data_IF_085928492945
#
_entry.id   IF_085928492945
#
_cell.length_a   1.000
_cell.length_b   1.000
_cell.length_c   1.000
_cell.angle_alpha   90.00
_cell.angle_beta   90.00
_cell.angle_gamma   90.00
#
_symmetry.space_group_name_H-M   'P 1'
#
loop_
_entity.id
_entity.type
_entity.pdbx_description
1 polymer ?
#
# COMPACT_ATOMS: atom_id res chain seq x y z
N UNK A 1 37.66 10.72 -6.85
CA UNK A 1 37.41 9.64 -5.65
C UNK A 1 36.05 10.43 -5.80
N UNK A 2 35.67 11.55 -5.38
CA UNK A 2 34.05 12.27 -5.55
C UNK A 2 33.08 11.63 -5.97
N UNK A 3 33.09 11.47 -6.97
CA UNK A 3 31.78 10.66 -7.40
C UNK A 3 31.40 9.37 -7.09
N UNK A 4 32.49 8.39 -6.72
CA UNK A 4 32.07 6.88 -6.32
C UNK A 4 31.44 7.23 -4.97
N UNK A 5 31.49 8.39 -3.95
CA UNK A 5 30.94 8.48 -2.75
C UNK A 5 29.16 9.11 -2.60
N UNK A 6 29.08 9.61 -4.36
CA UNK A 6 27.75 10.49 -4.43
C UNK A 6 26.85 9.53 -5.13
N UNK A 7 27.24 8.50 -5.57
CA UNK A 7 26.72 7.26 -6.03
C UNK A 7 26.29 6.24 -4.94
N UNK A 8 26.79 6.06 -3.71
CA UNK A 8 26.86 5.36 -2.63
C UNK A 8 25.84 6.45 -1.60
N UNK A 9 25.91 7.31 -1.91
CA UNK A 9 25.07 8.02 -0.58
C UNK A 9 23.48 8.50 -1.82
N UNK A 10 23.23 8.31 -2.87
CA UNK A 10 22.02 8.63 -3.42
C UNK A 10 21.46 7.01 -3.76
N UNK A 11 22.33 5.35 -3.48
CA UNK A 11 21.93 4.24 -3.31
C UNK A 11 21.15 4.27 -2.31
N UNK A 12 22.27 5.28 -1.45
CA UNK A 12 21.72 4.87 0.27
C UNK A 12 20.45 5.54 1.01
N UNK A 13 19.93 6.58 0.09
CA UNK A 13 19.08 7.40 0.29
C UNK A 13 17.98 7.39 -0.76
N UNK A 14 16.47 6.86 -0.15
CA UNK A 14 15.16 6.59 -0.09
C UNK A 14 14.84 7.29 -1.12
N UNK A 15 14.29 6.28 -2.50
CA UNK A 15 13.42 6.96 -3.82
C UNK A 15 12.91 7.83 -3.51
N UNK A 16 12.44 8.73 -4.29
CA UNK A 16 11.22 9.81 -4.22
C UNK A 16 9.82 8.78 -4.39
N UNK A 17 10.35 7.36 -5.12
CA UNK A 17 9.46 6.65 -5.60
C UNK A 17 9.19 5.71 -5.16
N UNK A 18 9.57 5.76 -4.18
CA UNK A 18 9.82 4.83 -3.05
C UNK A 18 8.77 5.08 -1.90
N UNK A 19 9.20 6.18 -1.36
CA UNK A 19 8.72 7.27 -0.21
C UNK A 19 7.14 7.75 -0.86
N UNK A 20 6.93 7.84 -2.47
CA UNK A 20 5.45 7.82 -2.82
C UNK A 20 4.65 6.52 -2.53
N UNK A 21 5.41 5.60 -2.71
CA UNK A 21 4.88 4.21 -2.81
C UNK A 21 4.06 3.91 -1.31
N UNK A 22 4.72 4.52 0.05
CA UNK A 22 4.70 3.97 1.11
C UNK A 22 3.90 5.44 1.55
N UNK A 23 3.72 6.01 1.21
CA UNK A 23 2.53 7.67 1.60
C UNK A 23 1.36 6.93 0.50
N UNK A 24 1.64 6.62 -0.90
CA UNK A 24 0.00 6.10 -1.04
C UNK A 24 -0.55 4.94 -0.64
N UNK A 25 0.24 4.14 -0.40
CA UNK A 25 -0.39 2.47 0.12
C UNK A 25 -0.90 2.80 1.66
N UNK A 26 -0.05 3.96 2.58
CA UNK A 26 -0.70 4.73 3.71
C UNK A 26 -2.09 5.07 3.64
N UNK A 27 -1.81 5.94 2.72
CA UNK A 27 -3.15 6.93 2.31
C UNK A 27 -4.33 5.81 1.81
N UNK A 28 -4.37 4.95 0.78
CA UNK A 28 -4.82 3.76 0.08
C UNK A 28 -5.64 3.00 2.25
N UNK A 29 -4.86 2.52 2.38
CA UNK A 29 -4.80 1.76 3.41
C UNK A 29 -5.88 2.45 4.66
N UNK A 30 -5.88 3.83 4.92
CA UNK A 30 -7.19 4.21 5.78
C UNK A 30 -8.24 4.17 4.81
N UNK A 31 -8.05 4.93 3.44
CA UNK A 31 -9.31 5.11 2.45
C UNK A 31 -10.14 3.62 2.66
N UNK A 32 -9.42 2.17 2.40
CA UNK A 32 -9.94 0.88 2.46
C UNK A 32 -10.54 0.91 3.71
N UNK A 33 -10.27 1.46 4.88
CA UNK A 33 -11.23 0.56 6.16
C UNK A 33 -12.11 1.93 6.09
N UNK A 34 -11.85 3.00 6.01
CA UNK A 34 -13.39 4.39 5.95
C UNK A 34 -14.73 3.80 5.15
N UNK A 35 -13.78 3.36 3.76
CA UNK A 35 -14.75 2.70 2.37
C UNK A 35 -15.69 1.37 2.86
N UNK A 36 -14.82 0.81 3.66
CA UNK A 36 -15.48 -0.36 3.55
C UNK A 36 -16.94 -0.80 4.83
N UNK A 37 -16.20 0.79 6.39
CA UNK A 37 -17.47 0.91 6.96
C UNK A 37 -18.08 1.78 6.88
N UNK A 38 -17.66 2.98 5.71
CA UNK A 38 -18.90 3.71 5.28
C UNK A 38 -19.95 2.85 4.83
N UNK A 39 -19.48 1.92 3.98
CA UNK A 39 -20.29 0.81 3.38
C UNK A 39 -21.39 -0.18 3.71
N UNK A 40 -20.59 -0.68 4.98
CA UNK A 40 -21.31 -1.77 5.85
C UNK A 40 -22.15 -0.42 6.93
N UNK A 41 -21.96 0.48 6.98
CA UNK A 41 -22.91 1.22 7.81
C UNK A 41 -24.29 1.82 7.42
N UNK A 42 -23.70 2.59 6.14
CA UNK A 42 -24.66 2.63 5.03
C UNK A 42 -26.19 1.84 4.65
N UNK A 43 -25.32 0.43 4.09
CA UNK A 43 -26.37 -0.68 4.03
C UNK A 43 -26.77 -0.89 5.02
N UNK A 44 -26.39 -1.24 6.62
CA UNK A 44 -27.00 -1.35 7.45
C UNK A 44 -28.24 -0.42 7.93
N UNK A 45 -27.77 0.68 7.94
CA UNK A 45 -28.63 1.80 8.29
C UNK A 45 -29.71 2.23 7.42
N UNK A 46 -28.92 2.39 6.14
CA UNK A 46 -30.09 2.57 4.81
C UNK A 46 -31.17 1.54 4.44
N UNK A 47 -31.31 0.14 5.06
CA UNK A 47 -32.01 -0.68 5.17
C UNK A 47 -32.69 -1.33 6.12
N UNK A 48 -32.34 -0.60 6.94
CA UNK A 48 -33.28 -0.84 8.84
C UNK A 48 -32.64 -2.09 9.43
N UNK A 49 -31.32 -2.27 9.04
CA UNK A 49 -30.66 -3.83 9.49
C UNK A 49 -30.94 -5.07 8.60
N UNK A 50 -31.69 -5.19 7.30
CA UNK A 50 -31.53 -5.82 6.35
C UNK A 50 -29.76 -6.03 5.43
N UNK A 51 -29.77 -4.81 5.39
CA UNK A 51 -28.14 -5.35 4.86
C UNK A 51 -26.75 -5.85 5.78
N UNK A 52 -27.71 -6.15 6.88
CA UNK A 52 -25.99 -7.11 7.28
C UNK A 52 -25.23 -7.97 6.78
N UNK A 53 -25.89 -8.43 6.34
CA UNK A 53 -25.21 -9.49 5.65
C UNK A 53 -24.22 -8.97 4.46
N UNK A 54 -24.37 -8.02 3.53
CA UNK A 54 -23.77 -6.83 2.58
C UNK A 54 -22.75 -6.64 3.33
N UNK A 55 -22.17 -6.05 4.86
CA UNK A 55 -21.54 -5.56 5.15
C UNK A 55 -20.07 -6.70 5.82
N UNK A 56 -20.38 -8.18 5.33
CA UNK A 56 -19.74 -8.81 4.63
C UNK A 56 -18.85 -9.19 3.60
N UNK A 57 -19.55 -8.72 2.40
CA UNK A 57 -18.67 -8.21 1.41
C UNK A 57 -17.65 -7.13 1.58
N UNK A 58 -17.98 -6.40 2.31
CA UNK A 58 -17.03 -5.46 2.35
C UNK A 58 -15.22 -5.97 3.41
N UNK A 59 -15.56 -6.61 3.96
CA UNK A 59 -14.37 -7.42 4.56
C UNK A 59 -12.86 -7.69 3.58
N UNK A 60 -12.84 -7.88 2.43
CA UNK A 60 -11.95 -7.76 1.51
C UNK A 60 -10.90 -6.44 1.67
N UNK A 61 -11.42 -5.07 1.27
CA UNK A 61 -11.19 -3.56 1.27
C UNK A 61 -10.68 -3.58 2.96
N UNK A 62 -11.41 -3.87 3.87
CA UNK A 62 -11.17 -3.53 5.39
C UNK A 62 -9.77 -4.29 5.81
N UNK A 63 -9.71 -5.63 5.31
CA UNK A 63 -8.70 -6.37 5.36
C UNK A 63 -7.39 -5.63 4.82
N UNK A 64 -7.80 -5.62 3.92
CA UNK A 64 -6.42 -4.54 3.05
C UNK A 64 -5.78 -4.04 3.89
N UNK A 65 -6.94 -2.61 3.92
CA UNK A 65 -6.32 -1.59 4.42
C UNK A 65 -5.79 -1.92 6.12
N UNK A 66 -5.64 -2.76 6.40
CA UNK A 66 -4.96 -2.71 7.37
C UNK A 66 -3.43 -3.68 7.05
N UNK A 67 -3.51 -4.75 6.20
CA UNK A 67 -2.03 -5.08 5.54
C UNK A 67 -1.09 -3.75 4.80
N UNK A 68 -2.11 -2.69 4.44
CA UNK A 68 -1.37 -1.44 3.77
C UNK A 68 -1.11 -0.50 4.57
N UNK A 69 -1.49 -0.25 5.98
CA UNK A 69 -1.30 0.59 6.77
C UNK A 69 0.03 -0.40 7.36
N UNK A 70 0.11 -1.26 7.88
CA UNK A 70 1.04 -2.33 8.29
C UNK A 70 2.34 -1.75 7.80
N UNK A 71 2.10 -2.43 6.01
CA UNK A 71 3.34 -2.35 5.03
C UNK A 71 3.95 -0.95 5.05
N UNK A 72 3.09 0.11 5.07
CA UNK A 72 3.32 1.62 5.13
C UNK A 72 4.08 1.87 5.98
N UNK A 73 3.67 1.22 7.26
CA UNK A 73 4.53 1.95 8.63
C UNK A 73 6.44 1.67 8.61
N UNK A 74 6.54 -0.18 7.91
CA UNK A 74 7.33 -0.38 8.02
C UNK A 74 8.54 0.30 7.24
N UNK A 75 8.11 0.77 6.10
CA UNK A 75 8.66 1.23 4.75
C UNK A 75 9.16 2.49 5.30
N UNK A 76 8.26 3.68 6.16
CA UNK A 76 8.04 5.07 6.81
C UNK A 76 9.03 4.59 8.14
N UNK A 77 9.38 3.42 8.62
CA UNK A 77 10.34 3.71 9.58
C UNK A 77 11.36 4.40 9.44
N UNK A 78 12.42 5.14 10.63
CA UNK A 78 13.42 4.98 10.81
C UNK A 78 14.35 4.52 11.67
N UNK A 79 15.38 3.28 11.31
CA UNK A 79 15.35 3.51 10.20
C UNK A 79 14.66 2.20 9.55
N UNK A 80 14.71 2.22 7.96
CA UNK A 80 13.22 1.34 7.62
C UNK A 80 13.32 -0.33 7.64
N UNK A 81 12.22 -0.59 7.74
CA UNK A 81 12.12 -2.05 8.37
C UNK A 81 12.76 -3.40 6.84
N UNK A 82 13.00 -4.14 6.71
CA UNK A 82 13.31 -4.87 5.61
C UNK A 82 11.85 -5.33 5.42
N UNK A 83 11.55 -5.69 4.29
CA UNK A 83 10.51 -5.50 3.81
C UNK A 83 10.50 -5.79 2.06
N UNK A 84 9.67 -6.42 1.08
CA UNK A 84 9.35 -6.94 -0.28
C UNK A 84 8.29 -5.73 -0.65
N UNK A 85 8.88 -5.38 -2.30
CA UNK A 85 7.83 -5.47 -2.96
C UNK A 85 6.38 -5.79 -2.95
N UNK A 86 5.29 -5.74 -2.60
CA UNK A 86 4.38 -6.30 -2.20
C UNK A 86 3.34 -6.16 -3.45
N UNK A 87 3.68 -6.91 -4.37
CA UNK A 87 2.86 -6.85 -5.97
C UNK A 87 1.32 -7.75 -5.26
N UNK A 88 1.03 -8.32 -4.16
CA UNK A 88 -0.29 -8.95 -3.39
C UNK A 88 -0.63 -7.70 -3.08
N UNK A 89 -0.37 -6.63 -2.19
CA UNK A 89 -1.54 -5.77 -1.71
C UNK A 89 -2.14 -5.23 -3.43
N UNK A 90 -0.74 -4.53 -4.25
CA UNK A 90 -1.28 -3.70 -5.37
C UNK A 90 -2.38 -4.33 -6.17
N UNK A 91 -2.61 -5.82 -6.40
CA UNK A 91 -3.55 -6.61 -7.06
C UNK A 91 -4.52 -6.52 -6.40
N UNK A 92 -4.80 -6.58 -4.77
CA UNK A 92 -5.72 -6.86 -3.99
C UNK A 92 -6.28 -4.92 -4.20
N UNK A 93 -5.69 -4.26 -4.28
CA UNK A 93 -6.22 -2.77 -4.35
C UNK A 93 -6.74 -2.26 -5.78
N UNK A 94 -6.45 -3.48 -6.82
CA UNK A 94 -6.90 -3.49 -7.93
C UNK A 94 -8.41 -4.03 -8.01
N UNK A 95 -8.22 -5.37 -7.24
CA UNK A 95 -9.79 -6.04 -7.20
C UNK A 95 -10.60 -4.92 -6.25
N UNK A 96 -10.41 -4.45 -5.73
CA UNK A 96 -11.10 -3.43 -4.63
C UNK A 96 -12.29 -2.62 -5.62
N UNK A 97 -11.99 -2.39 -7.22
CA UNK A 97 -13.08 -2.33 -8.09
C UNK A 97 -14.42 -2.87 -7.89
N UNK A 98 -14.31 -4.15 -7.51
CA UNK A 98 -15.21 -5.63 -7.36
C UNK A 98 -16.13 -4.87 -6.27
N UNK A 99 -15.71 -3.71 -5.22
CA UNK A 99 -16.47 -3.49 -4.26
C UNK A 99 -16.75 -1.60 -4.51
N UNK A 100 -16.55 -1.37 -5.26
CA UNK A 100 -16.95 0.39 -6.06
C UNK A 100 -15.70 1.10 -5.26
N UNK A 101 -14.71 0.42 -4.97
CA UNK A 101 -13.54 1.22 -4.45
C UNK A 101 -12.73 1.96 -5.83
N UNK A 102 -12.67 2.92 -6.35
CA UNK A 102 -12.15 3.73 -7.53
C UNK A 102 -10.44 4.00 -6.92
N UNK A 103 -10.86 4.78 -5.49
CA UNK A 103 -9.60 5.24 -5.39
C UNK A 103 -8.36 4.00 -5.12
N UNK A 104 -8.69 3.00 -4.61
CA UNK A 104 -7.70 1.86 -4.33
C UNK A 104 -7.63 1.35 -5.57
N UNK A 105 -8.17 1.27 -6.62
CA UNK A 105 -7.74 0.35 -7.78
C UNK A 105 -6.62 1.39 -8.40
N UNK A 106 -6.68 3.10 -8.21
CA UNK A 106 -5.94 3.85 -8.70
C UNK A 106 -4.42 3.87 -8.04
N UNK A 107 -4.46 3.37 -6.93
CA UNK A 107 -3.50 3.14 -6.19
C UNK A 107 -2.88 1.85 -6.16
N UNK A 108 -3.40 0.90 -6.55
CA UNK A 108 -2.74 -0.39 -6.98
C UNK A 108 -2.34 -0.36 -8.22
N UNK A 109 -2.60 0.19 -9.32
CA UNK A 109 -2.13 0.46 -10.50
C UNK A 109 -0.92 1.53 -10.39
N UNK A 110 -0.80 2.38 -9.86
CA UNK A 110 0.60 2.92 -9.37
C UNK A 110 1.41 2.12 -8.90
N UNK A 111 0.97 1.58 -7.69
CA UNK A 111 1.93 0.82 -6.86
C UNK A 111 2.65 -0.12 -7.72
N UNK A 112 1.79 -0.84 -8.57
CA UNK A 112 2.24 -2.17 -9.81
C UNK A 112 3.87 -1.12 -10.79
N UNK A 113 3.36 -0.36 -11.53
CA UNK A 113 4.22 0.29 -11.82
C UNK A 113 5.28 0.82 -11.46
N UNK A 114 5.29 1.28 -10.12
CA UNK A 114 6.29 1.67 -9.23
C UNK A 114 7.39 0.45 -9.29
N UNK A 115 6.91 -0.26 -8.42
CA UNK A 115 7.51 -1.80 -8.23
C UNK A 115 8.26 -2.37 -9.53
N UNK A 116 7.84 -2.24 -10.67
CA UNK A 116 8.46 -2.54 -12.26
C UNK A 116 9.14 -1.56 -12.41
N UNK A 117 9.93 -0.33 -11.25
CA UNK A 117 11.16 0.11 -12.00
C UNK A 117 12.45 -0.25 -11.61
N UNK A 118 13.53 -0.25 -11.77
CA UNK A 118 14.75 -0.78 -11.32
C UNK A 118 15.33 -0.01 -10.33
N UNK A 119 15.15 1.06 -10.12
CA UNK A 119 15.46 1.83 -8.87
C UNK A 119 14.64 1.77 -7.52
N UNK A 120 13.72 1.42 -7.88
CA UNK A 120 12.61 0.62 -6.69
C UNK A 120 13.28 -0.56 -6.39
N UNK A 121 13.49 -1.77 -7.27
CA UNK A 121 13.82 -2.61 -7.50
C UNK A 121 15.32 -3.12 -6.47
N UNK A 122 16.27 -2.76 -6.55
CA UNK A 122 17.42 -1.92 -6.10
C UNK A 122 17.27 -1.69 -4.92
N UNK A 123 16.69 -0.88 -4.39
CA UNK A 123 16.63 -0.21 -3.56
C UNK A 123 16.07 -1.45 -2.24
N UNK A 124 15.20 -1.81 -2.99
CA UNK A 124 14.55 -3.14 -2.39
C UNK A 124 15.46 -4.42 -1.88
N UNK A 125 16.12 -4.66 -2.76
CA UNK A 125 17.12 -5.09 -3.18
C UNK A 125 17.81 -5.26 -1.76
N UNK A 126 18.52 -3.82 -1.72
CA UNK A 126 19.68 -3.43 -0.72
C UNK A 126 18.93 -3.26 0.82
N UNK A 127 18.13 -2.67 0.54
CA UNK A 127 17.52 -2.65 2.34
C UNK A 127 17.03 -4.12 3.11
N UNK A 128 16.99 -5.07 2.11
CA UNK A 128 17.23 -6.52 2.81
C UNK A 128 18.37 -6.98 2.70
N UNK A 129 19.25 -7.07 2.23
CA UNK A 129 20.47 -7.62 2.06
C UNK A 129 21.03 -6.66 3.77
N UNK A 130 20.72 -5.35 3.71
CA UNK A 130 21.08 -4.72 5.21
C UNK A 130 20.35 -5.33 6.58
N UNK A 131 19.09 -6.12 6.21
CA UNK A 131 18.39 -6.69 7.86
C UNK A 131 18.67 -8.35 7.83
N UNK A 132 19.60 -8.69 6.58
CA UNK A 132 20.11 -10.08 7.12
C UNK A 132 21.23 -10.15 7.34
#
# INVERSE_FOLDING_TARGET
MSQGYAYLEGARSKPGTVTAISAMTLISGILNILWALGLAAGAVTGTLGIGLPYALVTILPLVLGIFEITYAARLLSNPPRPTQPSQVIAILEICCILFGNVTSLVFGILASVFYSQPDVQGYFANLNAQGS
#
